data_IF_797573466654
#
_entry.id   IF_797573466654
#
_cell.length_a   1.000
_cell.length_b   1.000
_cell.length_c   1.000
_cell.angle_alpha   90.00
_cell.angle_beta   90.00
_cell.angle_gamma   90.00
#
_symmetry.space_group_name_H-M   'P 1'
#
loop_
_entity.id
_entity.type
_entity.pdbx_description
1 polymer ?
#
# COMPACT_ATOMS: atom_id res chain seq x y z
N UNK A 1 -10.25 -9.24 8.40
CA UNK A 1 -10.55 -8.32 9.80
C UNK A 1 -9.98 -9.17 11.27
N UNK A 2 -9.62 -8.42 11.87
CA UNK A 2 -9.08 -9.11 12.95
C UNK A 2 -10.15 -8.15 14.21
N UNK A 3 -10.66 -8.87 15.64
CA UNK A 3 -11.07 -8.08 16.57
C UNK A 3 -10.48 -8.60 17.35
N UNK A 4 -9.97 -10.02 17.52
CA UNK A 4 -9.00 -10.22 19.17
C UNK A 4 -8.52 -9.34 20.07
N UNK A 5 -7.91 -7.80 19.39
CA UNK A 5 -7.59 -6.99 20.75
C UNK A 5 -8.46 -5.85 20.82
N UNK A 6 -9.53 -5.67 19.91
CA UNK A 6 -10.64 -4.65 19.76
C UNK A 6 -11.78 -4.88 21.35
N UNK A 7 -11.22 -3.64 21.77
CA UNK A 7 -12.08 -2.95 22.96
C UNK A 7 -12.97 -1.57 22.90
N UNK A 8 -14.00 -1.69 23.61
CA UNK A 8 -14.90 -0.29 22.89
C UNK A 8 -14.02 0.86 23.54
N UNK A 9 -14.40 1.70 22.59
CA UNK A 9 -13.30 2.72 22.82
C UNK A 9 -11.95 2.68 21.73
N UNK A 10 -11.95 1.41 21.40
CA UNK A 10 -10.60 1.47 20.60
C UNK A 10 -10.47 1.44 18.96
N UNK A 11 -9.62 2.38 18.34
CA UNK A 11 -9.79 2.44 17.26
C UNK A 11 -9.32 1.46 16.46
N UNK A 12 -9.65 1.69 14.82
CA UNK A 12 -9.95 0.78 13.68
C UNK A 12 -8.53 0.93 13.15
N UNK A 13 -7.49 -0.01 13.00
CA UNK A 13 -6.21 -0.06 12.48
C UNK A 13 -6.59 -0.64 11.12
N UNK A 14 -6.53 0.52 9.83
CA UNK A 14 -6.85 0.01 8.84
C UNK A 14 -5.49 0.14 7.78
N UNK A 15 -5.48 -1.24 7.20
CA UNK A 15 -4.46 -1.09 6.29
C UNK A 15 -4.74 -0.94 4.55
N UNK A 16 -4.53 -0.23 4.24
CA UNK A 16 -4.71 -0.20 2.82
C UNK A 16 -3.75 -0.58 1.78
N UNK A 17 -4.80 -1.99 1.46
CA UNK A 17 -3.73 -2.94 0.51
C UNK A 17 -3.32 -2.02 -0.95
N UNK A 18 -2.16 -2.74 -1.19
CA UNK A 18 -1.43 -2.16 -2.75
C UNK A 18 -1.26 -2.77 -3.24
N UNK A 19 -0.30 -2.93 -4.48
CA UNK A 19 0.03 -3.83 -5.51
C UNK A 19 0.35 -4.84 -5.23
N UNK A 20 -0.32 -5.85 -4.54
CA UNK A 20 -0.74 -7.40 -4.92
C UNK A 20 -1.36 -8.30 -3.84
N UNK A 21 -1.10 -9.69 -3.29
CA UNK A 21 -1.98 -9.99 -2.60
C UNK A 21 -1.85 -9.54 -0.97
N UNK A 22 -3.32 -9.49 -0.83
CA UNK A 22 -3.18 -8.76 0.51
C UNK A 22 -2.90 -9.46 2.30
N UNK A 23 -2.72 -10.94 1.76
CA UNK A 23 -2.38 -11.65 2.78
C UNK A 23 -0.47 -11.64 2.76
N UNK A 24 -0.19 -11.65 2.04
CA UNK A 24 1.47 -11.29 2.16
C UNK A 24 1.71 -9.83 2.60
N UNK A 25 0.82 -8.67 2.49
CA UNK A 25 1.16 -7.73 3.49
C UNK A 25 0.71 -7.58 4.89
N UNK A 26 -0.39 -8.71 5.17
CA UNK A 26 -0.74 -9.12 6.57
C UNK A 26 0.43 -9.74 6.96
N UNK A 27 0.64 -10.67 6.79
CA UNK A 27 2.04 -11.11 7.29
C UNK A 27 3.31 -10.29 7.45
N UNK A 28 3.59 -9.60 6.68
CA UNK A 28 4.63 -8.78 6.62
C UNK A 28 4.76 -7.49 7.20
N UNK A 29 3.56 -6.98 7.58
CA UNK A 29 3.26 -5.75 8.20
C UNK A 29 3.14 -6.00 9.56
N UNK A 30 4.21 -6.54 10.56
CA UNK A 30 4.41 -6.78 12.08
C UNK A 30 3.76 -5.70 12.70
N UNK A 31 4.19 -4.59 12.42
CA UNK A 31 3.80 -3.27 13.48
C UNK A 31 2.55 -3.09 13.42
N UNK A 32 1.57 -3.44 12.61
CA UNK A 32 -0.09 -3.16 12.80
C UNK A 32 -0.46 -4.47 13.56
N UNK A 33 0.38 -5.55 13.81
CA UNK A 33 0.03 -6.36 14.79
C UNK A 33 0.39 -5.79 16.55
N UNK A 34 1.52 -5.86 16.66
CA UNK A 34 2.77 -4.84 17.46
C UNK A 34 1.68 -4.33 18.33
N UNK A 35 0.99 -2.80 18.01
CA UNK A 35 0.37 -2.06 17.97
C UNK A 35 -0.92 -2.45 18.32
N UNK A 36 -1.33 -3.62 17.70
CA UNK A 36 -3.21 -3.27 17.66
C UNK A 36 -3.20 -3.80 19.57
N UNK A 37 -2.72 -4.66 20.24
CA UNK A 37 -2.97 -4.92 21.36
C UNK A 37 -3.21 -3.55 22.42
N UNK A 38 -1.81 -2.88 21.75
CA UNK A 38 -1.29 -1.80 22.73
C UNK A 38 -2.62 -0.61 22.78
N UNK A 39 -2.87 -0.85 21.74
CA UNK A 39 -4.17 0.84 21.35
C UNK A 39 -5.65 0.01 21.78
N UNK A 40 -6.03 -1.20 21.55
CA UNK A 40 -7.15 -1.83 21.91
C UNK A 40 -7.98 -1.41 20.75
N UNK A 41 -7.00 -1.86 19.41
CA UNK A 41 -7.40 -1.81 18.07
C UNK A 41 -7.79 -2.60 17.66
N UNK A 42 -9.12 -2.50 16.78
CA UNK A 42 -9.54 -3.34 15.77
C UNK A 42 -8.87 -3.96 14.59
N UNK A 43 -7.99 -4.68 13.89
CA UNK A 43 -6.96 -4.33 12.71
C UNK A 43 -8.28 -4.84 11.42
N UNK A 44 -8.38 -3.65 10.21
CA UNK A 44 -9.00 -4.24 8.67
C UNK A 44 -7.88 -4.20 7.98
N UNK A 45 -7.26 -5.00 7.14
CA UNK A 45 -6.99 -4.79 6.05
C UNK A 45 -7.96 -5.51 4.81
N UNK A 46 -7.68 -3.93 4.02
CA UNK A 46 -8.73 -4.14 2.54
C UNK A 46 -7.68 -4.48 1.59
N UNK A 47 -7.84 -5.33 0.45
CA UNK A 47 -7.70 -5.66 -0.55
C UNK A 47 -7.70 -4.81 -1.44
N UNK A 48 -6.66 -4.24 -2.30
CA UNK A 48 -7.33 -3.48 -3.35
C UNK A 48 -7.76 -3.59 -4.87
N UNK A 49 -8.48 -3.38 -5.52
CA UNK A 49 -9.13 -3.58 -6.41
C UNK A 49 -8.00 -3.60 -7.83
N UNK A 50 -8.62 -4.59 -8.53
CA UNK A 50 -7.79 -5.56 -9.28
C UNK A 50 -6.45 -6.21 -9.05
N UNK A 51 -6.44 -6.28 -7.51
CA UNK A 51 -5.12 -7.33 -6.91
C UNK A 51 -5.36 -8.60 -6.44
N UNK A 52 -4.78 -9.67 -6.12
CA UNK A 52 -5.76 -11.14 -5.47
C UNK A 52 -6.78 -11.51 -5.56
N UNK A 53 -8.28 -11.72 -5.14
CA UNK A 53 -9.49 -11.88 -5.46
C UNK A 53 -10.25 -10.83 -5.74
N UNK A 54 -9.64 -9.48 -5.69
CA UNK A 54 -10.75 -8.21 -5.17
C UNK A 54 -10.59 -7.95 -6.93
N UNK A 55 -11.41 -8.53 -7.65
CA UNK A 55 -10.88 -8.40 -9.49
C UNK A 55 -12.93 -8.31 -9.73
N UNK A 56 -12.92 -6.85 -10.22
CA UNK A 56 -14.52 -6.02 -10.40
C UNK A 56 -15.15 -6.68 -11.66
N UNK A 57 -14.01 -7.60 -12.63
CA UNK A 57 -14.56 -8.42 -13.16
C UNK A 57 -14.22 -9.92 -13.51
N UNK A 58 -13.85 -10.31 -12.48
CA UNK A 58 -13.31 -12.02 -12.23
C UNK A 58 -11.60 -11.79 -13.31
N UNK A 59 -11.79 -12.79 -13.85
CA UNK A 59 -10.94 -12.97 -14.97
C UNK A 59 -10.46 -12.04 -16.08
N UNK A 60 -11.58 -11.61 -16.49
CA UNK A 60 -11.82 -10.82 -17.45
C UNK A 60 -11.18 -9.12 -16.99
N UNK A 61 -10.65 -8.75 -15.88
CA UNK A 61 -10.36 -7.52 -15.03
C UNK A 61 -9.49 -7.08 -16.08
N UNK A 62 -8.66 -8.03 -16.83
CA UNK A 62 -7.36 -7.63 -17.50
C UNK A 62 -7.33 -7.55 -19.02
N UNK A 63 -8.72 -8.07 -19.65
CA UNK A 63 -8.82 -8.72 -20.92
C UNK A 63 -8.96 -7.35 -21.66
N UNK A 64 -9.34 -5.82 -21.21
CA UNK A 64 -9.53 -4.85 -21.72
C UNK A 64 -8.67 -3.60 -21.37
N UNK A 65 -8.75 -2.41 -21.94
CA UNK A 65 -8.31 -1.34 -21.54
C UNK A 65 -9.66 -0.79 -20.86
N UNK A 66 -10.98 -1.28 -21.28
CA UNK A 66 -11.78 -0.44 -20.65
C UNK A 66 -12.29 -1.17 -19.15
N UNK A 67 -11.90 -2.31 -19.37
CA UNK A 67 -11.77 -2.90 -17.58
C UNK A 67 -10.86 -2.66 -16.85
N UNK A 68 -9.49 -2.33 -17.70
CA UNK A 68 -8.47 -1.79 -16.80
C UNK A 68 -8.81 -0.38 -16.53
N UNK A 69 -9.90 0.24 -17.02
CA UNK A 69 -10.14 2.02 -16.98
C UNK A 69 -10.77 2.10 -15.38
N UNK A 70 -10.74 1.07 -14.86
CA UNK A 70 -11.05 1.28 -13.25
C UNK A 70 -10.32 0.97 -12.39
N UNK A 71 -8.96 0.74 -12.67
CA UNK A 71 -8.11 0.26 -12.29
C UNK A 71 -6.86 1.64 -12.22
N UNK A 72 -7.74 2.75 -10.98
CA UNK A 72 -7.14 3.90 -10.29
C UNK A 72 -7.18 4.53 -9.04
N UNK A 73 -6.31 4.82 -8.36
CA UNK A 73 -5.88 5.07 -6.82
C UNK A 73 -7.03 5.71 -6.41
N UNK A 74 -7.44 6.85 -7.43
CA UNK A 74 -9.60 7.60 -6.78
C UNK A 74 -10.50 6.75 -6.62
N UNK A 75 -10.38 5.42 -7.09
CA UNK A 75 -11.47 4.26 -7.00
C UNK A 75 -11.06 3.28 -5.59
N UNK A 76 -9.99 3.08 -5.59
CA UNK A 76 -9.38 2.01 -5.18
C UNK A 76 -9.73 2.80 -3.17
N UNK A 77 -9.48 4.24 -3.30
CA UNK A 77 -9.54 4.97 -2.07
C UNK A 77 -11.32 5.42 -1.60
N UNK A 78 -12.07 4.96 -2.74
CA UNK A 78 -13.69 5.06 -2.61
C UNK A 78 -13.73 4.07 -2.34
N UNK A 79 -13.18 2.79 -2.83
CA UNK A 79 -13.51 1.41 -2.10
C UNK A 79 -13.26 0.91 -0.46
N UNK A 80 -12.39 1.75 -0.41
CA UNK A 80 -11.80 1.96 1.17
C UNK A 80 -12.99 2.63 2.22
N UNK A 81 -12.87 3.93 1.53
CA UNK A 81 -14.30 4.87 1.81
C UNK A 81 -15.32 4.11 2.05
N UNK A 82 -16.27 3.33 1.09
CA UNK A 82 -16.89 2.74 1.01
C UNK A 82 -17.18 1.56 1.77
N UNK A 83 -15.59 0.64 2.32
CA UNK A 83 -16.23 -0.10 3.09
C UNK A 83 -16.03 0.34 4.64
N UNK A 84 -15.47 1.39 5.23
CA UNK A 84 -15.63 1.80 6.31
C UNK A 84 -16.96 2.32 6.54
N UNK A 85 -17.74 3.40 5.73
CA UNK A 85 -18.88 3.33 5.97
C UNK A 85 -19.76 1.93 6.53
N UNK A 86 -19.56 1.14 5.77
CA UNK A 86 -20.45 -0.61 5.86
C UNK A 86 -20.00 -0.30 7.09
N UNK A 87 -18.83 -0.81 7.53
CA UNK A 87 -18.36 -1.28 9.07
C UNK A 87 -18.84 -0.58 10.03
N UNK A 88 -19.29 0.91 9.74
CA UNK A 88 -19.59 1.97 11.13
C UNK A 88 -21.07 2.01 10.54
N UNK A 89 -21.76 0.80 10.09
CA UNK A 89 -23.23 1.06 9.86
C UNK A 89 -23.44 -0.03 10.99
N UNK A 90 -24.72 0.45 11.86
CA UNK A 90 -25.71 -0.56 12.58
C UNK A 90 -26.19 -1.91 11.65
N UNK A 91 -26.14 -3.49 11.85
CA UNK A 91 -27.05 -4.45 11.11
C UNK A 91 -26.59 -4.21 9.46
N UNK A 92 -24.95 -3.74 9.67
CA UNK A 92 -24.82 -3.84 8.18
C UNK A 92 -24.79 -5.79 7.44
N UNK A 93 -24.36 -5.34 6.50
CA UNK A 93 -24.61 -6.89 5.64
C UNK A 93 -23.38 -7.67 6.33
N UNK A 94 -22.18 -7.36 6.90
CA UNK A 94 -20.78 -7.61 7.28
C UNK A 94 -20.86 -8.36 8.55
N UNK A 95 -22.18 -8.12 9.14
CA UNK A 95 -21.96 -9.08 10.86
C UNK A 95 -20.83 -8.28 11.86
N UNK A 96 -20.14 -7.31 11.72
CA UNK A 96 -19.87 -6.50 12.36
C UNK A 96 -19.74 -5.13 12.33
N UNK A 97 -20.32 -4.24 13.11
CA UNK A 97 -20.12 -2.39 12.82
C UNK A 97 -19.13 -2.35 14.41
N UNK A 98 -19.07 -0.71 14.08
CA UNK A 98 -18.27 0.18 15.04
C UNK A 98 -19.06 1.17 15.13
N UNK A 99 -19.36 1.97 16.28
CA UNK A 99 -19.70 3.24 16.89
C UNK A 99 -18.97 4.02 15.19
N UNK A 100 -19.70 5.02 15.01
CA UNK A 100 -20.01 5.66 13.78
C UNK A 100 -18.74 6.83 14.01
N UNK A 101 -18.16 7.10 15.41
CA UNK A 101 -17.37 7.95 15.83
C UNK A 101 -15.38 7.27 16.07
N UNK A 102 -15.84 5.78 16.10
CA UNK A 102 -14.79 5.32 16.34
C UNK A 102 -13.06 5.67 15.25
N UNK A 103 -11.99 5.95 15.68
CA UNK A 103 -11.40 6.72 15.48
C UNK A 103 -10.57 5.54 14.10
N UNK A 104 -10.02 6.08 12.95
CA UNK A 104 -9.49 5.20 12.44
C UNK A 104 -8.09 5.57 11.73
N UNK A 105 -7.21 4.92 12.05
CA UNK A 105 -5.55 5.18 11.74
C UNK A 105 -5.50 4.45 10.41
N UNK A 106 -5.35 4.65 9.03
CA UNK A 106 -5.01 4.40 7.95
C UNK A 106 -3.18 3.95 8.11
N UNK A 107 -2.71 2.67 7.36
CA UNK A 107 -1.54 1.75 7.84
C UNK A 107 -1.05 1.44 6.57
N UNK A 108 0.06 1.69 5.82
CA UNK A 108 0.54 1.33 4.31
C UNK A 108 2.24 1.61 4.66
N UNK A 109 2.55 0.87 3.46
CA UNK A 109 4.17 1.13 2.95
C UNK A 109 4.20 0.80 1.29
N UNK A 110 5.33 1.26 0.99
CA UNK A 110 5.06 1.93 -0.68
C UNK A 110 3.87 2.47 -0.83
N UNK A 111 3.63 1.94 -2.13
CA UNK A 111 2.29 2.90 -2.51
C UNK A 111 1.05 2.52 -1.99
N UNK A 112 0.95 1.64 -0.93
CA UNK A 112 -0.01 1.55 -0.14
C UNK A 112 0.49 2.90 1.15
N UNK A 113 1.33 3.46 1.47
CA UNK A 113 1.71 4.24 2.49
C UNK A 113 1.41 6.14 1.17
N UNK A 114 1.37 5.50 -0.04
CA UNK A 114 1.07 6.80 -0.93
C UNK A 114 -0.46 6.79 -0.20
N UNK A 115 -1.40 5.63 -0.87
CA UNK A 115 -3.06 5.45 -0.51
C UNK A 115 -3.12 5.83 0.92
N UNK A 116 -2.52 5.88 2.03
CA UNK A 116 -2.65 6.13 3.37
C UNK A 116 -2.74 7.36 3.37
N UNK A 117 -1.46 7.72 3.12
CA UNK A 117 -1.66 9.50 2.92
C UNK A 117 -2.55 10.46 2.12
N UNK A 118 -3.03 9.78 0.95
CA UNK A 118 -4.64 10.67 0.05
C UNK A 118 -5.06 10.20 0.99
N UNK A 119 -5.91 9.00 1.21
CA UNK A 119 -7.24 8.74 1.71
C UNK A 119 -6.96 9.27 3.43
N UNK A 120 -5.97 9.73 3.76
CA UNK A 120 -6.17 10.77 5.34
C UNK A 120 -6.66 12.00 4.63
N UNK A 121 -6.03 12.69 3.37
CA UNK A 121 -6.38 13.84 2.06
C UNK A 121 -7.46 14.41 2.17
N UNK A 122 -8.21 13.34 1.22
CA UNK A 122 -9.36 13.25 0.70
C UNK A 122 -10.76 13.01 1.72
N UNK A 123 -10.43 11.69 2.44
CA UNK A 123 -11.41 11.51 3.38
C UNK A 123 -11.49 11.97 4.93
N UNK A 124 -10.74 12.96 5.24
CA UNK A 124 -10.07 13.25 6.40
C UNK A 124 -11.87 13.29 7.26
N UNK A 125 -12.78 13.39 7.12
CA UNK A 125 -13.76 12.74 7.87
C UNK A 125 -14.46 11.28 8.35
N UNK A 126 -13.44 10.29 7.45
CA UNK A 126 -13.19 8.95 8.43
C UNK A 126 -12.21 8.76 8.62
N UNK A 127 -11.08 8.92 8.29
CA UNK A 127 -9.25 8.91 8.21
C UNK A 127 -8.98 10.05 9.54
N UNK A 128 -8.40 9.64 10.91
CA UNK A 128 -8.03 10.50 11.50
C UNK A 128 -6.64 10.41 11.43
N UNK A 129 -6.03 9.93 10.94
CA UNK A 129 -4.52 9.70 10.96
C UNK A 129 -3.81 8.57 10.26
N UNK A 130 -2.69 8.93 9.30
CA UNK A 130 -2.59 7.99 8.47
C UNK A 130 -0.68 7.89 9.26
N UNK A 131 -0.24 6.41 9.07
CA UNK A 131 1.11 5.88 8.83
C UNK A 131 1.50 5.97 7.62
N UNK A 132 2.02 6.60 6.75
CA UNK A 132 2.56 6.02 5.29
C UNK A 132 4.35 6.12 4.77
N UNK A 133 4.60 4.93 5.50
CA UNK A 133 5.80 4.37 5.46
C UNK A 133 6.09 4.14 4.51
N UNK A 134 7.45 4.50 4.18
CA UNK A 134 8.39 4.83 2.79
C UNK A 134 7.42 5.46 1.48
N UNK A 135 6.76 5.70 1.76
CA UNK A 135 5.48 6.56 0.74
C UNK A 135 6.61 7.50 -0.21
N UNK A 136 6.33 7.00 -1.79
CA UNK A 136 7.08 8.34 -2.44
C UNK A 136 7.02 8.97 -2.86
N UNK A 137 5.82 9.91 -2.12
CA UNK A 137 4.67 10.87 -2.54
C UNK A 137 5.54 12.21 -3.49
N UNK A 138 6.85 12.12 -3.21
CA UNK A 138 7.14 13.49 -4.49
C UNK A 138 8.06 12.53 -5.77
N UNK A 139 7.86 11.54 -6.00
CA UNK A 139 8.53 10.90 -6.76
C UNK A 139 7.81 10.66 -8.29
N UNK A 140 7.36 12.31 -8.75
CA UNK A 140 6.46 12.37 -9.64
C UNK A 140 6.85 13.42 -10.36
N UNK A 141 6.79 13.79 -11.50
CA UNK A 141 7.05 15.20 -12.72
C UNK A 141 6.41 16.20 -11.95
N UNK A 142 7.57 17.00 -11.57
CA UNK A 142 7.59 18.19 -10.67
C UNK A 142 7.55 18.28 -9.34
N UNK A 143 7.90 17.09 -9.24
CA UNK A 143 7.85 16.82 -7.48
C UNK A 143 9.61 17.22 -6.80
N UNK A 144 10.10 17.77 -7.76
CA UNK A 144 11.56 18.05 -7.00
C UNK A 144 12.64 16.80 -6.72
N UNK A 145 12.30 15.70 -7.36
CA UNK A 145 13.43 14.81 -7.29
C UNK A 145 14.36 14.52 -8.43
N UNK A 146 15.37 14.19 -8.46
CA UNK A 146 16.07 14.01 -9.30
C UNK A 146 16.28 12.49 -9.25
N UNK A 147 15.63 12.86 -10.93
CA UNK A 147 15.62 11.19 -11.66
C UNK A 147 16.30 9.66 -11.26
N UNK A 148 17.59 10.27 -11.41
CA UNK A 148 19.07 9.49 -10.85
C UNK A 148 19.37 8.65 -9.39
N UNK A 149 18.14 9.43 -8.65
CA UNK A 149 18.23 9.64 -6.87
C UNK A 149 17.76 8.24 -6.53
N UNK A 150 16.77 7.51 -6.95
CA UNK A 150 16.90 5.88 -6.56
C UNK A 150 18.01 4.83 -6.91
N UNK A 151 18.44 5.19 -8.08
CA UNK A 151 19.94 4.62 -8.74
C UNK A 151 20.88 4.73 -7.81
N UNK A 152 20.89 6.29 -7.08
CA UNK A 152 22.11 6.82 -6.26
C UNK A 152 21.96 6.41 -5.09
N UNK A 153 20.87 6.35 -4.17
CA UNK A 153 20.88 5.62 -3.33
C UNK A 153 20.98 4.25 -3.26
N UNK A 154 20.83 3.50 -4.24
CA UNK A 154 21.11 1.39 -4.71
C UNK A 154 22.18 1.75 -4.25
N UNK A 155 23.22 2.55 -5.27
CA UNK A 155 24.49 2.05 -5.77
C UNK A 155 25.26 2.73 -4.19
N UNK A 156 24.69 3.45 -3.41
CA UNK A 156 24.89 4.32 -2.17
C UNK A 156 25.38 3.07 -1.63
N UNK A 157 23.89 2.42 -1.10
CA UNK A 157 23.76 1.18 -0.46
C UNK A 157 24.85 -0.52 -0.40
N UNK A 158 25.21 -0.51 -2.10
CA UNK A 158 25.83 -1.49 -1.99
C UNK A 158 27.44 -0.55 -1.93
N UNK A 159 28.20 0.09 -2.18
CA UNK A 159 29.01 0.57 -1.87
C UNK A 159 29.28 1.18 0.02
N UNK A 160 28.71 1.13 0.48
CA UNK A 160 28.23 0.91 2.16
C UNK A 160 28.29 -0.18 2.81
N UNK A 161 27.97 -1.09 2.17
CA UNK A 161 28.20 -2.54 2.26
C UNK A 161 29.65 -3.03 1.76
N UNK A 162 30.45 -2.66 1.55
CA UNK A 162 31.78 -3.08 1.23
C UNK A 162 32.14 -3.31 -0.49
N UNK A 163 30.84 -3.00 -0.94
CA UNK A 163 30.91 -3.66 -2.96
C UNK A 163 31.71 -2.47 -3.39
N UNK A 164 32.33 -3.30 -4.49
CA UNK A 164 33.23 -2.05 -5.32
C UNK A 164 32.27 -2.04 -6.74
N UNK A 165 31.56 -0.85 -6.76
CA UNK A 165 30.99 -0.08 -7.96
C UNK A 165 31.50 -0.64 -9.15
N UNK A 166 32.66 -0.39 -9.22
CA UNK A 166 33.41 -0.85 -10.88
C UNK A 166 33.19 -2.12 -11.21
N UNK A 167 33.14 -3.17 -10.38
CA UNK A 167 33.23 -4.50 -10.39
C UNK A 167 31.82 -4.51 -11.40
N UNK A 168 30.43 -3.89 -10.73
CA UNK A 168 29.17 -3.77 -11.48
C UNK A 168 29.10 -3.41 -12.42
N UNK A 169 29.90 -2.21 -12.52
CA UNK A 169 29.55 -1.28 -13.58
C UNK A 169 30.20 -2.07 -14.81
N UNK A 170 31.78 -2.90 -15.05
CA UNK A 170 32.23 -3.39 -15.37
C UNK A 170 31.32 -4.48 -16.42
N UNK A 171 30.86 -5.55 -15.11
CA UNK A 171 29.64 -6.40 -15.72
C UNK A 171 28.67 -5.75 -16.82
N UNK A 172 28.28 -4.59 -16.42
CA UNK A 172 27.54 -4.42 -17.60
C UNK A 172 28.49 -4.01 -18.92
N UNK A 173 29.12 -3.59 -18.77
CA UNK A 173 30.27 -3.23 -20.12
C UNK A 173 30.37 -4.79 -20.57
N UNK A 174 30.63 -5.57 -20.37
CA UNK A 174 31.20 -6.91 -20.48
C UNK A 174 29.85 -7.69 -21.42
N UNK A 175 28.86 -7.05 -20.60
CA UNK A 175 27.23 -7.97 -21.05
C UNK A 175 27.12 -7.15 -22.56
N UNK A 176 27.45 -5.90 -22.84
CA UNK A 176 27.01 -4.84 -24.00
C UNK A 176 28.47 -5.58 -24.56
N UNK A 177 29.36 -5.45 -24.36
CA UNK A 177 30.63 -5.91 -25.65
C UNK A 177 30.04 -7.57 -26.25
N UNK A 178 29.58 -8.53 -24.96
CA UNK A 178 29.40 -9.45 -25.81
C UNK A 178 28.00 -9.76 -26.62
N UNK A 179 27.33 -8.80 -26.64
CA UNK A 179 26.02 -9.14 -27.39
C UNK A 179 25.75 -8.05 -28.45
N UNK A 180 26.78 -7.16 -28.57
CA UNK A 180 27.64 -6.57 -30.10
C UNK A 180 28.45 -7.64 -30.53
N UNK A 181 28.79 -8.61 -30.42
CA UNK A 181 29.59 -9.79 -31.01
C UNK A 181 28.73 -10.63 -31.43
N UNK A 182 27.41 -11.17 -31.48
CA UNK A 182 26.42 -12.24 -32.06
C UNK A 182 26.47 -11.66 -33.60
N UNK A 183 27.00 -12.23 -34.48
CA UNK A 183 26.31 -12.49 -35.61
C UNK A 183 25.79 -14.25 -35.73
#
# INVERSE_FOLDING_TARGET
>A
MNNTFHKSGGPIFFYTGNEGNVEEFATATGMLWDLAPKFNAAIIIAEHRFYGTSLPFGNESYSSIANMGYLTSEQALADYAALLVELKTPNNTLGVSYPSDTPVIAFGGSYGGMLSAWFRMKYPHLITGAWAASAPLLYFQGGGVDQGAFDAVTTRTFEDAGCNRYIIANSWNAILNLSSTGK
#
